data_IF_815267885355
#
_entry.id   IF_815267885355
#
_cell.length_a   1.000
_cell.length_b   1.000
_cell.length_c   1.000
_cell.angle_alpha   90.00
_cell.angle_beta   90.00
_cell.angle_gamma   90.00
#
_symmetry.space_group_name_H-M   'P 1'
#
loop_
_entity.id
_entity.type
_entity.pdbx_description
1 polymer ?
#
# COMPACT_ATOMS: atom_id res chain seq x y z
N UNK A 1 25.16 -13.45 -1.30
CA UNK A 1 23.95 -12.67 -1.39
C UNK A 1 24.54 -10.75 -1.38
N UNK A 2 24.72 -10.16 -2.79
CA UNK A 2 25.32 -8.85 -3.12
C UNK A 2 23.89 -8.04 -2.65
N UNK A 3 24.12 -6.91 -2.33
CA UNK A 3 23.49 -5.79 -2.62
C UNK A 3 22.26 -5.32 -3.23
N UNK A 4 23.00 -5.89 -4.38
CA UNK A 4 21.33 -5.71 -5.95
C UNK A 4 20.82 -6.94 -5.46
N UNK A 5 20.60 -8.62 -5.08
CA UNK A 5 20.16 -9.25 -4.89
C UNK A 5 19.18 -9.12 -4.01
N UNK A 6 19.52 -8.32 -2.56
CA UNK A 6 19.01 -8.24 -1.60
C UNK A 6 17.88 -7.20 -2.01
N UNK A 7 18.09 -6.22 -2.51
CA UNK A 7 17.26 -5.01 -2.90
C UNK A 7 16.36 -5.40 -4.22
N UNK A 8 16.48 -6.20 -5.06
CA UNK A 8 15.80 -7.20 -5.50
C UNK A 8 14.18 -7.84 -4.84
N UNK A 9 15.13 -8.48 -3.59
CA UNK A 9 14.35 -9.37 -2.75
C UNK A 9 13.34 -9.04 -2.42
N UNK A 10 13.90 -7.38 -1.72
CA UNK A 10 13.19 -6.56 -0.93
C UNK A 10 11.83 -5.88 -1.74
N UNK A 11 12.31 -5.53 -3.14
CA UNK A 11 11.35 -4.92 -4.24
C UNK A 11 9.95 -5.90 -4.24
N UNK A 12 10.28 -7.57 -4.85
CA UNK A 12 9.30 -8.31 -4.86
C UNK A 12 8.50 -8.85 -3.66
N UNK A 13 9.12 -8.77 -2.45
CA UNK A 13 7.82 -8.79 -1.27
C UNK A 13 7.36 -7.80 -0.91
N UNK A 14 7.75 -6.15 -1.34
CA UNK A 14 6.80 -5.23 -0.93
C UNK A 14 5.80 -5.00 -2.42
N UNK A 15 6.53 -5.47 -3.28
CA UNK A 15 5.48 -5.81 -4.52
C UNK A 15 3.99 -6.77 -4.24
N UNK A 16 3.93 -7.44 -3.47
CA UNK A 16 3.23 -8.24 -3.37
C UNK A 16 2.56 -8.44 -1.60
N UNK A 17 2.95 -7.67 -0.51
CA UNK A 17 2.56 -6.79 0.19
C UNK A 17 1.38 -6.58 0.43
N UNK A 18 0.02 -7.06 0.90
CA UNK A 18 -1.02 -6.58 0.87
C UNK A 18 -1.35 -6.01 2.36
N UNK A 19 -2.10 -4.39 2.87
CA UNK A 19 -2.36 -3.90 3.72
C UNK A 19 -3.37 -4.19 3.74
N UNK A 20 -4.55 -4.09 5.04
CA UNK A 20 -5.75 -3.77 5.54
C UNK A 20 -5.87 -2.39 5.90
N UNK A 21 -6.94 -1.46 5.94
CA UNK A 21 -7.25 -0.11 5.77
C UNK A 21 -6.38 0.26 7.12
N UNK A 22 -6.21 -0.27 8.37
CA UNK A 22 -5.80 0.03 9.44
C UNK A 22 -4.34 0.31 9.05
N UNK A 23 -3.40 -0.67 8.58
CA UNK A 23 -2.33 -0.45 8.03
C UNK A 23 -1.73 0.64 6.79
N UNK A 24 -2.84 0.43 6.10
CA UNK A 24 -2.38 1.39 5.00
C UNK A 24 -2.75 3.16 5.73
N UNK A 25 -3.47 3.25 6.54
CA UNK A 25 -4.11 4.34 7.20
C UNK A 25 -2.97 4.82 7.82
N UNK A 26 -2.21 4.22 8.66
CA UNK A 26 -0.92 4.58 9.55
C UNK A 26 0.06 4.78 9.06
N UNK A 27 0.11 4.19 7.25
CA UNK A 27 1.73 4.25 6.67
C UNK A 27 1.55 5.54 6.06
N UNK A 28 0.56 6.32 5.24
CA UNK A 28 -0.08 7.37 4.68
C UNK A 28 -0.03 8.35 5.86
N UNK A 29 -0.14 7.96 7.39
CA UNK A 29 -0.21 9.35 8.39
C UNK A 29 -1.54 9.73 8.10
N UNK A 30 -2.46 9.34 7.62
CA UNK A 30 -3.58 9.43 7.71
C UNK A 30 -5.06 9.04 8.70
N UNK A 31 -6.65 9.34 8.57
CA UNK A 31 -7.26 8.49 9.20
C UNK A 31 -8.08 7.36 8.74
N UNK A 32 -8.38 6.42 9.18
CA UNK A 32 -8.80 5.46 8.52
C UNK A 32 -9.94 6.45 7.56
N UNK A 33 -10.81 6.83 7.86
CA UNK A 33 -12.21 7.64 7.29
C UNK A 33 -11.60 8.83 5.96
N UNK A 34 -10.09 9.39 6.28
CA UNK A 34 -9.30 9.60 5.25
C UNK A 34 -9.39 9.32 3.64
N UNK A 35 -8.52 7.84 4.48
CA UNK A 35 -8.47 6.55 3.66
C UNK A 35 -9.51 5.89 2.86
N UNK A 36 -10.48 5.85 3.53
CA UNK A 36 -12.04 5.42 2.93
C UNK A 36 -12.77 6.84 1.99
N UNK A 37 -12.25 7.99 2.40
CA UNK A 37 -13.05 9.28 1.19
C UNK A 37 -11.96 8.92 0.33
N UNK A 38 -10.66 8.95 0.44
CA UNK A 38 -9.70 8.36 -1.17
C UNK A 38 -10.04 7.50 -1.99
N UNK A 39 -10.37 6.62 -1.30
CA UNK A 39 -10.84 4.78 -2.00
C UNK A 39 -11.74 5.73 -2.45
N UNK A 40 -12.85 6.08 -1.91
CA UNK A 40 -14.50 6.44 -2.63
C UNK A 40 -14.09 7.27 -3.86
N UNK A 41 -12.92 8.69 -3.37
CA UNK A 41 -12.72 8.75 -4.89
C UNK A 41 -12.44 8.69 -6.00
N UNK A 42 -11.43 7.23 -5.97
CA UNK A 42 -11.05 6.41 -6.73
C UNK A 42 -9.06 7.07 -6.89
N UNK A 43 -8.69 7.94 -5.85
CA UNK A 43 -7.73 8.42 -5.92
C UNK A 43 -6.39 7.10 -5.12
N UNK A 44 -6.57 5.91 -4.36
CA UNK A 44 -5.99 5.16 -4.19
C UNK A 44 -6.45 3.60 -4.46
N UNK A 45 -6.09 3.10 -5.63
CA UNK A 45 -6.02 1.39 -5.80
C UNK A 45 -6.14 0.21 -4.59
N UNK A 46 -7.97 -0.38 -4.69
CA UNK A 46 -7.33 -1.15 -3.90
C UNK A 46 -7.43 -2.71 -4.31
N UNK A 47 -7.95 -3.74 -4.07
CA UNK A 47 -8.15 -5.20 -4.16
C UNK A 47 -9.45 -5.72 -2.69
N UNK A 48 -9.91 -6.01 -3.44
CA UNK A 48 -11.05 -7.09 -2.49
C UNK A 48 -10.87 -8.18 -2.52
N UNK A 49 -10.05 -8.77 -1.44
CA UNK A 49 -9.53 -10.44 -0.86
C UNK A 49 -10.92 -11.01 -0.13
N UNK A 50 -11.85 -11.91 -0.34
CA UNK A 50 -13.38 -12.58 0.15
C UNK A 50 -13.85 -11.03 0.76
N UNK A 51 -14.40 -10.51 1.42
CA UNK A 51 -14.51 -9.82 2.34
C UNK A 51 -14.37 -8.41 3.19
N UNK A 52 -12.44 -8.53 2.44
CA UNK A 52 -11.66 -7.22 3.09
C UNK A 52 -10.69 -6.46 2.06
N UNK A 53 -11.45 -5.43 1.90
CA UNK A 53 -10.38 -4.51 1.28
C UNK A 53 -8.98 -4.25 1.72
N UNK A 54 -7.88 -4.55 0.26
CA UNK A 54 -6.69 -4.43 1.06
C UNK A 54 -5.73 -3.47 -0.55
N UNK A 55 -4.87 -2.84 0.05
CA UNK A 55 -3.98 -1.84 -0.92
C UNK A 55 -2.76 -2.55 -1.03
N UNK A 56 -2.38 -2.50 -1.83
CA UNK A 56 -0.79 -2.82 -2.32
C UNK A 56 -0.09 -1.92 -1.73
N UNK A 57 1.66 -2.42 -1.05
CA UNK A 57 1.90 -1.58 -0.19
C UNK A 57 3.22 -1.11 -1.32
N UNK A 58 3.58 -1.58 -2.48
CA UNK A 58 4.18 -0.68 -3.51
C UNK A 58 3.73 0.45 -4.07
N UNK A 59 2.13 0.55 -4.10
CA UNK A 59 1.41 1.82 -5.02
C UNK A 59 0.97 2.91 -3.61
N UNK A 60 1.37 2.10 -2.33
CA UNK A 60 1.07 3.56 -1.03
C UNK A 60 2.63 4.13 -1.14
N UNK A 61 3.34 3.29 -1.52
CA UNK A 61 4.98 3.90 -1.60
C UNK A 61 5.09 4.83 -2.67
N UNK A 62 4.69 4.30 -3.67
CA UNK A 62 4.48 5.78 -4.77
C UNK A 62 3.60 6.92 -4.34
N UNK A 63 2.61 6.54 -3.98
CA UNK A 63 1.76 8.21 -3.41
C UNK A 63 2.64 8.69 -2.56
N UNK A 64 3.49 8.13 -1.72
CA UNK A 64 4.23 8.88 -0.60
C UNK A 64 5.16 9.82 -1.32
N UNK A 65 5.99 9.23 -2.52
CA UNK A 65 7.14 9.24 -3.17
C UNK A 65 6.92 10.65 -4.08
N UNK A 66 5.43 10.81 -4.49
CA UNK A 66 5.06 11.98 -4.95
C UNK A 66 4.49 12.98 -4.07
N UNK A 67 4.40 13.03 -3.04
CA UNK A 67 3.76 14.33 -2.58
C UNK A 67 5.07 14.57 -1.53
#
# INVERSE_FOLDING_TARGET
MTAKEYIEQVREEYGTLMLDKKQTARELGISVNGLDNLRTDGEIKFITIGNRIKFNASDIAKMMRLA
#
